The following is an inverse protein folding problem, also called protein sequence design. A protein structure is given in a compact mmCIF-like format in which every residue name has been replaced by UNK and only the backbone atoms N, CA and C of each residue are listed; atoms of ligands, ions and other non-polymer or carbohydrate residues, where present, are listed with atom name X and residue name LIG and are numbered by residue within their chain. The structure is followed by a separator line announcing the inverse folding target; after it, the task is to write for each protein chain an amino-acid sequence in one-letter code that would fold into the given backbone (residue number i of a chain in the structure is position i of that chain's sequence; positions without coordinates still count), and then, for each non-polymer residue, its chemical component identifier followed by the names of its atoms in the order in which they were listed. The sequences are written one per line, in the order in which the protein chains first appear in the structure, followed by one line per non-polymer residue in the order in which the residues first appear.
data_IF_868922595531
#
_entry.id   IF_868922595531
#
_cell.length_a   1.000
_cell.length_b   1.000
_cell.length_c   1.000
_cell.angle_alpha   90.00
_cell.angle_beta   90.00
_cell.angle_gamma   90.00
#
_symmetry.space_group_name_H-M   'P 1'
#
loop_
_entity.id
_entity.type
_entity.pdbx_description
1 polymer ?
#
# COMPACT_ATOMS: atom_id res chain seq x y z
N UNK A 1 -3.10 9.20 32.62
CA UNK A 1 -2.49 10.27 31.80
C UNK A 1 -2.02 10.23 30.60
N UNK A 2 -1.96 9.23 29.86
CA UNK A 2 -1.91 9.54 28.19
C UNK A 2 -3.45 9.50 27.58
N UNK A 3 -4.29 8.69 28.11
CA UNK A 3 -5.80 8.15 27.34
C UNK A 3 -6.11 10.02 27.88
N UNK A 4 -5.93 10.17 29.21
CA UNK A 4 -6.57 11.66 29.12
C UNK A 4 -6.21 12.50 28.38
N UNK A 5 -5.26 13.02 27.89
CA UNK A 5 -4.37 13.58 27.19
C UNK A 5 -4.95 13.65 25.86
N UNK A 6 -4.98 12.24 25.32
CA UNK A 6 -5.65 11.91 23.73
C UNK A 6 -7.29 12.60 23.86
N UNK A 7 -7.49 12.10 24.90
CA UNK A 7 -9.51 12.55 24.95
C UNK A 7 -9.41 14.09 24.73
N UNK A 8 -8.73 14.66 25.58
CA UNK A 8 -8.84 16.30 25.46
C UNK A 8 -8.53 16.64 23.84
N UNK A 9 -7.36 16.01 23.40
CA UNK A 9 -6.92 16.42 22.29
C UNK A 9 -8.32 15.53 21.11
N UNK A 10 -8.72 14.45 21.55
CA UNK A 10 -9.73 14.43 20.31
C UNK A 10 -10.97 15.33 20.48
N UNK A 11 -11.52 15.63 22.00
CA UNK A 11 -12.27 16.49 22.05
C UNK A 11 -11.90 17.77 21.51
N UNK A 12 -10.88 18.68 21.76
CA UNK A 12 -10.49 19.72 21.31
C UNK A 12 -10.62 19.71 19.87
N UNK A 13 -10.06 19.01 18.91
CA UNK A 13 -10.37 18.63 17.48
C UNK A 13 -12.24 18.72 17.33
N UNK A 14 -12.62 18.25 17.69
CA UNK A 14 -14.01 18.11 17.74
C UNK A 14 -14.58 19.32 17.88
N UNK A 15 -14.40 20.15 19.14
CA UNK A 15 -15.00 21.28 19.11
C UNK A 15 -14.43 22.43 17.90
N UNK A 16 -13.52 22.36 17.50
CA UNK A 16 -12.92 23.42 16.32
C UNK A 16 -13.40 22.98 15.20
N UNK A 17 -13.86 21.96 14.92
CA UNK A 17 -14.59 21.27 13.83
C UNK A 17 -16.46 21.73 13.68
N UNK A 18 -16.83 22.44 14.40
CA UNK A 18 -18.45 22.44 14.94
C UNK A 18 -18.48 23.89 14.34
N UNK A 19 -18.00 24.93 13.76
CA UNK A 19 -17.80 26.11 13.19
C UNK A 19 -17.56 25.83 11.42
N UNK A 20 -16.44 25.17 11.55
CA UNK A 20 -15.91 24.39 10.59
C UNK A 20 -17.29 23.71 9.20
N UNK A 21 -17.46 22.84 10.42
CA UNK A 21 -18.65 21.71 9.67
C UNK A 21 -19.71 22.67 9.11
N UNK A 22 -20.24 24.01 9.07
CA UNK A 22 -20.95 24.60 8.88
C UNK A 22 -20.72 25.33 7.32
N UNK A 23 -19.73 24.66 6.81
CA UNK A 23 -19.41 25.20 5.34
C UNK A 23 -20.43 24.51 5.05
N UNK A 24 -20.66 25.00 3.36
CA UNK A 24 -21.83 24.18 2.52
C UNK A 24 -20.81 23.15 1.60
N UNK A 25 -21.64 21.96 1.47
CA UNK A 25 -21.02 21.12 1.09
C UNK A 25 -21.07 21.40 -0.78
N UNK A 26 -19.88 21.27 -1.37
CA UNK A 26 -19.39 21.80 -2.66
C UNK A 26 -19.38 20.29 -3.56
N UNK A 27 -19.11 20.28 -4.85
CA UNK A 27 -19.31 19.12 -5.61
C UNK A 27 -17.70 19.16 -6.06
N UNK A 28 -17.01 18.48 -4.94
CA UNK A 28 -15.51 18.35 -4.53
C UNK A 28 -15.21 16.94 -3.98
N UNK A 29 -14.13 16.77 -4.47
CA UNK A 29 -12.94 15.12 -4.01
C UNK A 29 -12.31 15.96 -3.15
N UNK A 30 -11.86 15.49 -2.04
CA UNK A 30 -10.84 15.78 -1.11
C UNK A 30 -9.90 14.49 -1.31
N UNK A 31 -8.83 14.08 -1.44
CA UNK A 31 -7.95 13.12 -1.60
C UNK A 31 -7.27 13.57 -0.35
N UNK A 32 -6.38 12.55 0.63
CA UNK A 32 -5.68 12.77 1.99
C UNK A 32 -5.26 11.56 2.40
N UNK A 33 -3.81 11.96 2.40
CA UNK A 33 -2.46 11.07 2.50
C UNK A 33 -2.03 11.66 3.65
N UNK A 34 -1.17 10.33 4.66
CA UNK A 34 -0.24 10.05 5.50
C UNK A 34 1.02 9.79 5.31
N UNK A 35 1.10 9.11 4.32
CA UNK A 35 1.67 7.87 3.58
C UNK A 35 3.41 8.75 2.96
N UNK A 36 2.93 9.94 2.47
CA UNK A 36 4.15 10.30 1.72
C UNK A 36 4.05 12.22 1.80
N UNK A 37 4.85 13.16 1.72
CA UNK A 37 4.40 14.27 1.46
C UNK A 37 3.94 14.43 0.07
N UNK A 38 4.31 13.29 -0.69
CA UNK A 38 3.85 13.49 -2.23
C UNK A 38 2.79 12.86 -2.43
N UNK A 39 1.73 13.04 -3.71
CA UNK A 39 0.79 12.00 -4.05
C UNK A 39 1.72 10.89 -4.87
N UNK A 40 0.99 9.57 -3.77
CA UNK A 40 1.51 8.03 -4.66
C UNK A 40 0.93 7.77 -6.02
N UNK A 41 1.35 6.90 -6.60
CA UNK A 41 0.50 6.73 -8.10
C UNK A 41 -0.48 6.60 -8.45
N UNK A 42 -1.52 6.02 -7.13
CA UNK A 42 -2.90 6.11 -7.04
C UNK A 42 -3.25 7.04 -7.22
N UNK A 43 -3.08 8.17 -6.38
CA UNK A 43 -3.62 9.28 -6.13
C UNK A 43 -3.21 10.28 -7.44
N UNK A 44 -2.40 10.19 -7.92
CA UNK A 44 -1.79 11.49 -9.44
C UNK A 44 -2.37 10.70 -10.08
N UNK A 45 -3.02 9.02 -10.44
CA UNK A 45 -3.55 8.26 -11.84
C UNK A 45 -5.49 8.98 -11.21
N UNK A 46 -5.49 8.99 -10.03
CA UNK A 46 -7.35 9.16 -9.71
C UNK A 46 -7.28 10.63 -10.24
N UNK A 47 -6.28 11.39 -9.83
CA UNK A 47 -6.11 13.00 -9.93
C UNK A 47 -6.17 13.30 -11.12
N UNK A 48 -5.81 12.66 -11.86
CA UNK A 48 -5.83 12.84 -13.79
C UNK A 48 -6.87 12.44 -14.40
N UNK A 49 -7.67 11.42 -13.69
CA UNK A 49 -8.82 10.76 -14.07
C UNK A 49 -9.99 12.24 -14.14
N UNK A 50 -9.97 12.36 -12.72
CA UNK A 50 -11.16 13.14 -12.41
C UNK A 50 -10.89 14.28 -13.23
N UNK A 51 -9.88 15.16 -13.23
CA UNK A 51 -9.03 16.31 -14.23
C UNK A 51 -9.54 16.08 -15.49
N UNK A 52 -9.39 14.80 -16.15
CA UNK A 52 -9.40 14.67 -17.78
C UNK A 52 -11.10 14.52 -17.89
N UNK A 53 -12.11 13.92 -16.93
CA UNK A 53 -13.20 13.20 -17.38
C UNK A 53 -14.05 14.09 -16.71
N UNK A 54 -14.08 14.72 -15.65
CA UNK A 54 -14.89 15.26 -14.54
C UNK A 54 -14.02 16.54 -14.30
N UNK A 55 -14.26 17.87 -15.04
CA UNK A 55 -13.52 18.75 -15.37
C UNK A 55 -14.14 19.52 -13.92
N UNK A 56 -15.20 19.48 -13.60
CA UNK A 56 -16.64 20.23 -13.32
C UNK A 56 -16.65 19.87 -11.53
N UNK A 57 -16.04 18.98 -11.40
CA UNK A 57 -15.46 18.26 -9.82
C UNK A 57 -14.16 18.97 -9.42
N UNK A 58 -13.93 19.95 -8.30
CA UNK A 58 -12.86 20.12 -7.56
C UNK A 58 -12.32 18.81 -6.57
N UNK A 59 -11.26 19.09 -7.15
CA UNK A 59 -10.46 17.78 -6.91
C UNK A 59 -9.36 18.21 -5.73
N UNK A 60 -8.94 18.09 -4.67
CA UNK A 60 -7.80 18.68 -3.88
C UNK A 60 -7.45 17.86 -3.12
N UNK A 61 -5.83 17.48 -3.36
CA UNK A 61 -5.24 16.47 -2.98
C UNK A 61 -4.38 17.10 -1.92
N UNK A 62 -4.09 16.58 0.12
CA UNK A 62 -3.70 16.89 0.57
C UNK A 62 -2.72 15.61 1.12
N UNK A 63 -1.06 15.53 1.16
CA UNK A 63 -0.22 15.03 1.45
C UNK A 63 0.43 15.40 2.61
N UNK A 64 0.55 14.62 3.58
CA UNK A 64 1.48 14.97 4.71
C UNK A 64 1.45 14.19 5.66
N UNK A 65 3.22 13.80 5.29
CA UNK A 65 3.62 13.00 7.04
C UNK A 65 3.41 13.80 8.23
N UNK A 66 3.54 12.70 9.63
CA UNK A 66 3.98 13.59 10.57
C UNK A 66 5.17 13.78 11.05
N UNK A 67 5.99 14.75 10.71
CA UNK A 67 7.42 14.85 10.81
C UNK A 67 8.10 15.01 12.36
N UNK A 68 8.85 14.63 12.61
CA UNK A 68 9.75 14.40 13.48
C UNK A 68 9.84 15.47 14.59
N UNK A 69 9.64 15.11 15.95
CA UNK A 69 9.56 16.50 17.17
C UNK A 69 8.61 17.52 17.49
N UNK A 70 8.60 17.92 18.00
CA UNK A 70 7.52 19.11 18.31
C UNK A 70 7.23 19.82 17.29
N UNK A 71 7.94 20.08 16.47
CA UNK A 71 7.32 21.66 15.70
C UNK A 71 6.72 20.44 14.29
N UNK A 72 7.40 19.11 14.15
CA UNK A 72 6.28 18.50 12.97
C UNK A 72 5.05 18.13 13.88
N UNK A 73 4.96 17.76 14.43
CA UNK A 73 3.59 17.59 15.29
C UNK A 73 2.89 18.92 15.21
N UNK A 74 3.40 19.98 15.61
CA UNK A 74 2.69 21.28 15.56
C UNK A 74 2.70 21.79 14.04
N UNK A 75 2.87 21.41 12.90
CA UNK A 75 2.86 21.45 11.89
C UNK A 75 2.02 20.84 11.37
N UNK A 76 1.57 19.42 11.79
CA UNK A 76 1.24 18.31 11.34
C UNK A 76 -0.72 18.95 12.12
N UNK A 77 -0.75 19.55 13.47
CA UNK A 77 -2.06 20.12 13.69
C UNK A 77 -2.44 20.89 12.45
N UNK A 78 -1.74 22.48 12.56
CA UNK A 78 -2.24 22.91 11.32
C UNK A 78 -2.83 22.45 10.24
N UNK A 79 -2.10 21.61 9.59
CA UNK A 79 -2.99 20.36 8.54
C UNK A 79 -3.69 19.96 8.62
N UNK A 80 -3.94 19.35 9.85
CA UNK A 80 -5.64 18.47 10.50
C UNK A 80 -6.68 19.71 10.12
N UNK A 81 -6.31 21.32 10.85
CA UNK A 81 -7.26 22.03 10.64
C UNK A 81 -7.68 21.85 8.64
N UNK A 82 -6.66 22.14 8.09
CA UNK A 82 -7.04 22.50 6.45
C UNK A 82 -7.50 21.32 6.36
N UNK A 83 -7.22 19.70 6.76
CA UNK A 83 -7.83 18.54 6.11
C UNK A 83 -9.56 18.59 6.64
N UNK A 84 -10.09 19.20 8.23
CA UNK A 84 -10.89 19.70 8.37
C UNK A 84 -11.67 20.40 7.62
N UNK A 85 -11.09 20.92 7.24
CA UNK A 85 -12.12 22.34 6.43
C UNK A 85 -12.44 21.93 4.86
N UNK A 86 -11.54 20.52 4.35
CA UNK A 86 -12.04 20.45 3.39
C UNK A 86 -12.90 18.93 3.45
N UNK A 87 -12.57 18.53 4.61
CA UNK A 87 -13.75 17.67 5.12
C UNK A 87 -15.12 17.71 5.04
N UNK A 88 -15.00 19.11 5.51
CA UNK A 88 -16.21 19.91 5.38
C UNK A 88 -17.11 20.33 4.54
N UNK A 89 -16.70 20.56 3.46
CA UNK A 89 -16.97 20.85 2.33
C UNK A 89 -17.19 20.09 1.00
N UNK A 90 -16.63 19.10 0.79
CA UNK A 90 -16.58 17.70 0.37
C UNK A 90 -17.51 16.72 -0.08
N UNK A 91 -18.46 16.92 -1.04
CA UNK A 91 -18.86 15.65 -1.24
C UNK A 91 -18.55 14.39 -0.96
N UNK A 92 -17.22 14.15 -1.09
CA UNK A 92 -16.15 12.74 -1.44
C UNK A 92 -14.82 12.63 -0.67
N UNK A 93 -14.26 12.11 0.22
CA UNK A 93 -13.12 12.17 0.58
C UNK A 93 -12.27 10.84 0.63
N UNK A 94 -11.52 10.45 0.14
CA UNK A 94 -10.96 9.25 -0.46
C UNK A 94 -9.87 9.66 -0.03
N UNK A 95 -9.03 8.33 1.09
CA UNK A 95 -8.58 8.48 1.70
C UNK A 95 -7.07 7.10 1.35
N UNK A 96 -6.23 7.12 1.45
CA UNK A 96 -4.96 5.63 1.23
C UNK A 96 -4.34 5.49 2.73
N UNK A 97 -5.01 5.63 3.65
CA UNK A 97 -4.84 5.13 5.03
C UNK A 97 -5.50 5.80 6.04
N UNK A 98 -5.07 5.65 7.76
CA UNK A 98 -5.70 6.07 8.68
C UNK A 98 -5.40 7.52 8.81
N UNK A 99 -6.01 8.02 8.69
CA UNK A 99 -6.93 9.62 8.65
C UNK A 99 -6.78 10.01 10.08
N UNK A 100 -6.76 10.50 10.79
CA UNK A 100 -6.98 11.03 12.57
C UNK A 100 -8.16 11.89 12.46
N UNK A 101 -8.08 13.14 11.48
CA UNK A 101 -9.36 13.86 11.44
C UNK A 101 -10.93 13.17 10.96
N UNK A 102 -10.47 12.51 9.52
CA UNK A 102 -12.06 11.76 9.18
C UNK A 102 -12.79 10.67 10.04
N UNK A 103 -11.70 10.38 10.91
CA UNK A 103 -11.98 9.02 11.67
C UNK A 103 -12.57 9.58 12.99
N UNK A 104 -12.02 10.94 13.79
CA UNK A 104 -12.35 11.38 15.04
C UNK A 104 -12.96 11.93 14.84
N UNK A 105 -14.05 13.01 14.11
CA UNK A 105 -14.94 14.06 13.57
C UNK A 105 -16.27 13.25 13.18
N UNK A 106 -16.81 13.69 13.01
CA UNK A 106 -18.32 13.96 12.37
C UNK A 106 -18.86 14.16 11.19
N UNK A 107 -17.91 13.86 10.22
CA UNK A 107 -18.50 14.10 9.17
C UNK A 107 -20.10 14.37 8.82
N UNK A 108 -20.50 14.94 8.07
CA UNK A 108 -21.79 15.36 7.31
C UNK A 108 -22.34 14.22 6.73
N UNK A 109 -23.40 13.58 6.78
CA UNK A 109 -24.47 12.28 5.57
C UNK A 109 -24.03 12.82 4.25
N UNK A 110 -24.28 13.71 3.68
CA UNK A 110 -23.73 13.99 2.53
C UNK A 110 -22.13 13.76 1.99
N UNK A 111 -21.41 13.96 3.07
CA UNK A 111 -19.84 13.86 2.79
C UNK A 111 -19.85 11.97 2.99
N UNK A 112 -19.56 11.67 1.68
CA UNK A 112 -18.87 9.92 2.02
C UNK A 112 -17.83 9.89 1.48
N UNK A 113 -16.77 8.93 2.33
CA UNK A 113 -15.32 8.45 2.95
C UNK A 113 -15.58 7.40 2.29
N UNK A 114 -14.33 6.98 1.43
CA UNK A 114 -13.57 5.93 0.43
C UNK A 114 -12.63 5.63 1.32
N UNK A 115 -12.29 4.54 2.13
CA UNK A 115 -11.26 3.88 1.88
C UNK A 115 -10.43 3.42 0.84
N UNK A 116 -9.53 3.84 0.25
CA UNK A 116 -8.92 3.15 -1.16
C UNK A 116 -7.86 1.83 -0.56
N UNK A 117 -6.77 2.47 0.94
CA UNK A 117 -6.13 1.83 0.91
C UNK A 117 -4.91 2.01 -0.07
N UNK A 118 -3.77 1.45 0.57
CA UNK A 118 -2.12 1.80 -0.27
C UNK A 118 -2.02 0.05 -0.61
N UNK A 119 -2.79 -1.05 -0.48
CA UNK A 119 -2.27 -2.07 -1.19
C UNK A 119 -3.43 -3.26 -1.33
N UNK A 120 -3.17 -3.95 -2.45
CA UNK A 120 -4.02 -4.53 -3.11
C UNK A 120 -4.46 -6.00 -2.54
N UNK A 121 -3.76 -6.41 -1.74
CA UNK A 121 -3.86 -7.64 -0.95
C UNK A 121 -3.20 -6.83 0.76
N UNK A 122 -3.56 -8.04 1.81
CA UNK A 122 -3.33 -7.80 3.06
C UNK A 122 -2.30 -8.72 3.89
N UNK A 123 -0.68 -9.07 3.23
CA UNK A 123 -0.14 -9.93 3.61
C UNK A 123 0.12 -9.74 5.35
N UNK A 124 0.59 -9.09 5.75
CA UNK A 124 1.07 -8.56 7.25
C UNK A 124 -0.68 -8.38 7.89
N UNK A 125 -0.83 -8.09 9.43
CA UNK A 125 -1.10 -7.85 10.07
C UNK A 125 -1.46 -6.40 10.17
N UNK A 126 -2.54 -5.43 10.48
CA UNK A 126 -3.21 -4.43 10.59
C UNK A 126 -4.09 -3.75 11.33
N UNK A 127 -3.88 -2.15 11.53
CA UNK A 127 -5.41 -1.69 12.17
C UNK A 127 -5.41 -2.49 13.36
N UNK A 128 -7.12 -2.71 13.49
CA UNK A 128 -6.72 -3.27 14.73
C UNK A 128 -7.15 -4.90 15.33
N UNK A 129 -6.52 -5.44 14.21
CA UNK A 129 -5.58 -6.97 14.28
C UNK A 129 -4.21 -6.79 15.09
N UNK A 130 -3.46 -5.86 15.29
CA UNK A 130 -2.11 -5.66 15.71
C UNK A 130 -2.45 -4.73 16.94
N UNK A 131 -3.40 -4.75 17.61
CA UNK A 131 -3.67 -4.52 19.25
C UNK A 131 -2.80 -5.85 19.91
N UNK A 132 -2.11 -5.48 20.64
CA UNK A 132 -1.68 -6.22 22.11
C UNK A 132 -0.39 -6.66 20.92
N UNK A 133 -0.11 -6.87 19.98
CA UNK A 133 1.22 -7.31 19.20
C UNK A 133 2.57 -6.16 19.35
N UNK A 134 3.84 -6.22 19.62
CA UNK A 134 4.78 -5.93 20.05
C UNK A 134 5.04 -4.51 19.19
N UNK A 135 5.38 -4.98 18.01
CA UNK A 135 4.51 -3.67 17.16
C UNK A 135 3.51 -2.72 16.56
N UNK A 136 2.35 -3.41 17.31
CA UNK A 136 0.95 -2.81 17.28
C UNK A 136 0.74 -1.52 17.85
N UNK A 137 -0.37 -1.39 17.20
CA UNK A 137 -0.99 0.11 18.08
C UNK A 137 -1.89 -0.11 19.16
N UNK A 138 -1.45 0.83 20.17
CA UNK A 138 -1.78 0.74 21.38
C UNK A 138 -3.45 0.63 21.29
N UNK A 139 -4.29 -0.13 21.85
CA UNK A 139 -5.81 -0.30 22.47
C UNK A 139 -6.03 1.49 23.00
N UNK A 140 -4.96 1.71 23.60
CA UNK A 140 -6.51 3.29 24.00
C UNK A 140 -6.07 4.04 22.76
N UNK A 141 -4.80 4.42 22.25
CA UNK A 141 -5.06 5.10 20.89
C UNK A 141 -5.90 4.69 20.15
N UNK A 142 -5.93 3.28 19.65
CA UNK A 142 -7.43 2.69 18.52
C UNK A 142 -8.67 3.25 18.64
N UNK A 143 -9.12 3.45 20.41
CA UNK A 143 -10.31 3.79 20.72
C UNK A 143 -10.42 5.51 21.31
N UNK A 144 -9.44 5.92 21.53
CA UNK A 144 -10.10 7.12 21.86
C UNK A 144 -9.97 8.10 20.32
N UNK A 145 -8.77 7.53 19.32
CA UNK A 145 -9.09 8.59 18.17
C UNK A 145 -9.84 7.72 17.23
N UNK A 146 -10.66 7.07 17.55
CA UNK A 146 -11.81 6.49 16.49
C UNK A 146 -10.92 5.75 15.27
N UNK A 147 -10.37 4.86 15.75
CA UNK A 147 -9.25 4.47 14.58
C UNK A 147 -9.98 3.11 13.60
N UNK A 148 -9.86 3.82 11.79
CA UNK A 148 -10.48 3.59 10.68
C UNK A 148 -12.53 3.57 11.16
N UNK A 149 -12.78 4.33 11.81
CA UNK A 149 -14.22 4.65 11.74
C UNK A 149 -14.43 5.43 10.75
N UNK A 150 -16.20 5.63 10.72
CA UNK A 150 -16.78 6.45 9.51
C UNK A 150 -16.00 6.22 8.00
N UNK A 151 -16.00 4.74 7.36
CA UNK A 151 -15.47 4.47 6.25
C UNK A 151 -17.02 4.22 5.31
N UNK A 152 -17.23 4.92 4.52
CA UNK A 152 -18.69 4.40 3.77
C UNK A 152 -18.54 3.36 3.04
N UNK A 153 -17.27 3.06 2.38
CA UNK A 153 -16.79 2.15 1.26
C UNK A 153 -15.32 1.96 1.46
N UNK A 154 -15.05 0.69 1.48
CA UNK A 154 -13.61 0.25 1.58
C UNK A 154 -13.37 -0.59 0.13
N UNK A 155 -12.36 -0.08 -0.53
CA UNK A 155 -11.63 -0.77 -1.56
C UNK A 155 -10.87 -2.23 -1.21
N UNK A 156 -11.39 -2.98 -2.04
CA UNK A 156 -10.56 -4.51 -1.99
C UNK A 156 -10.81 -5.04 -3.25
N UNK A 157 -10.00 -5.59 -3.28
CA UNK A 157 -9.66 -6.33 -4.83
C UNK A 157 -10.33 -8.14 -5.51
N UNK A 158 -10.59 -8.34 -3.39
CA UNK A 158 -11.13 -10.05 -3.55
C UNK A 158 -12.06 -9.90 -2.20
N UNK A 159 -12.85 -11.35 -2.05
CA UNK A 159 -13.52 -11.68 -0.65
C UNK A 159 -12.72 -11.88 0.27
N UNK A 160 -11.31 -12.80 0.20
CA UNK A 160 -10.20 -13.22 0.88
C UNK A 160 -9.56 -11.54 1.69
N UNK A 161 -9.63 -10.83 0.93
CA UNK A 161 -8.54 -9.29 1.13
C UNK A 161 -9.78 -8.91 1.90
N UNK A 162 -10.99 -8.89 1.61
CA UNK A 162 -12.18 -8.02 2.31
C UNK A 162 -12.72 -8.22 3.19
N UNK A 163 -12.62 -9.34 3.92
CA UNK A 163 -12.62 -10.70 5.10
C UNK A 163 -11.73 -9.55 6.03
N UNK A 164 -10.17 -9.83 6.09
CA UNK A 164 -9.28 -9.17 6.18
C UNK A 164 -9.65 -7.76 6.76
N UNK A 165 -9.98 -6.62 5.49
CA UNK A 165 -10.35 -5.13 5.99
C UNK A 165 -11.49 -5.39 7.13
N UNK A 166 -12.55 -5.88 6.80
CA UNK A 166 -13.65 -6.04 7.90
C UNK A 166 -13.18 -5.95 9.43
N UNK A 167 -11.66 -6.82 9.92
CA UNK A 167 -11.36 -7.40 10.74
C UNK A 167 -10.29 -6.02 11.34
N UNK A 168 -9.35 -5.87 10.46
CA UNK A 168 -8.46 -5.23 10.32
C UNK A 168 -9.20 -3.50 10.48
N UNK A 169 -9.77 -3.20 10.00
CA UNK A 169 -10.86 -1.74 9.93
C UNK A 169 -11.99 -2.20 11.35
N UNK A 170 -12.49 -3.22 11.88
CA UNK A 170 -13.66 -3.15 12.43
C UNK A 170 -14.65 -2.47 11.45
N UNK A 171 -14.88 -3.13 10.23
CA UNK A 171 -16.41 -2.62 9.61
C UNK A 171 -16.82 -3.90 8.85
N UNK A 172 -18.12 -3.63 8.03
CA UNK A 172 -18.37 -4.94 7.86
C UNK A 172 -18.77 -5.00 6.48
N UNK A 173 -19.36 -6.35 5.28
CA UNK A 173 -18.82 -6.58 4.95
C UNK A 173 -19.86 -5.66 3.35
N UNK A 174 -20.72 -4.77 3.71
CA UNK A 174 -21.57 -3.85 3.42
C UNK A 174 -20.77 -2.78 2.80
N UNK A 175 -19.82 -2.22 4.06
CA UNK A 175 -19.22 -1.45 3.76
C UNK A 175 -18.13 -1.52 2.23
N UNK A 176 -17.74 -2.78 1.88
CA UNK A 176 -16.98 -3.29 0.75
C UNK A 176 -17.01 -3.02 -0.62
N UNK A 177 -16.34 -2.35 -1.31
CA UNK A 177 -16.58 -2.32 -2.63
C UNK A 177 -15.07 -2.84 -3.47
N UNK A 178 -15.53 -4.01 -4.08
CA UNK A 178 -14.53 -4.54 -4.93
C UNK A 178 -14.49 -4.21 -5.91
N UNK A 179 -13.27 -3.47 -6.20
CA UNK A 179 -12.98 -2.85 -7.15
C UNK A 179 -11.16 -2.47 -6.93
N UNK A 180 -10.44 -2.49 -8.00
CA UNK A 180 -8.93 -2.75 -8.45
C UNK A 180 -8.61 -1.33 -8.15
N UNK A 181 -6.91 -1.07 -7.08
CA UNK A 181 -6.17 0.24 -7.06
C UNK A 181 -5.73 0.49 -8.82
N UNK A 182 -6.04 2.01 -8.85
CA UNK A 182 -5.56 2.76 -9.86
C UNK A 182 -4.30 2.34 -10.18
N UNK A 183 -3.31 1.53 -9.81
CA UNK A 183 -2.11 1.36 -9.77
C UNK A 183 -1.79 0.54 -11.22
N UNK A 184 -2.83 -0.77 -10.55
CA UNK A 184 -3.33 -2.11 -11.59
C UNK A 184 -2.98 -1.79 -13.06
N UNK A 185 -3.64 -0.10 -13.08
CA UNK A 185 -3.65 -0.05 -14.75
C UNK A 185 -2.39 -0.59 -15.25
N UNK A 186 -1.50 0.00 -14.17
CA UNK A 186 0.29 0.43 -14.78
C UNK A 186 1.00 -0.79 -15.06
N UNK A 187 0.29 -1.95 -14.45
CA UNK A 187 1.62 -3.21 -14.41
C UNK A 187 1.27 -4.03 -15.83
N UNK A 188 0.76 -3.84 -16.58
CA UNK A 188 0.33 -5.07 -18.16
C UNK A 188 0.84 -3.81 -18.95
N UNK A 189 1.56 -2.52 -18.79
CA UNK A 189 2.12 -2.00 -20.42
C UNK A 189 3.19 -2.57 -20.51
N UNK A 190 3.51 -2.51 -21.58
CA UNK A 190 5.45 -3.17 -22.07
C UNK A 190 6.20 -2.26 -21.24
N UNK A 191 7.34 -2.65 -21.49
CA UNK A 191 8.44 -1.35 -21.15
C UNK A 191 9.47 -2.32 -19.94
N UNK A 192 9.94 -3.53 -20.71
CA UNK A 192 10.74 -4.29 -20.50
C UNK A 192 12.24 -3.73 -21.34
N UNK A 193 12.38 -3.90 -22.55
CA UNK A 193 13.32 -3.46 -23.31
C UNK A 193 13.97 -2.08 -23.69
N UNK A 194 13.19 -1.34 -22.89
CA UNK A 194 13.01 0.34 -22.97
C UNK A 194 14.51 0.30 -21.03
N UNK A 195 13.55 -0.26 -20.45
CA UNK A 195 14.18 0.13 -19.43
C UNK A 195 15.65 -0.98 -19.12
N UNK A 196 15.93 -1.65 -19.75
CA UNK A 196 17.20 -2.99 -19.75
C UNK A 196 18.13 -1.80 -20.63
N UNK A 197 17.31 -1.00 -21.36
CA UNK A 197 18.27 -0.21 -22.11
C UNK A 197 19.19 0.88 -21.88
N UNK A 198 18.33 1.39 -20.96
CA UNK A 198 18.71 3.10 -19.90
C UNK A 198 19.83 1.70 -19.10
N UNK A 199 19.13 0.88 -18.44
CA UNK A 199 19.71 0.21 -17.45
C UNK A 199 21.58 -0.27 -17.77
N UNK A 200 21.59 -0.84 -19.13
CA UNK A 200 22.94 -1.35 -19.59
C UNK A 200 22.91 -2.75 -18.88
N UNK A 201 21.69 -3.39 -18.96
CA UNK A 201 21.74 -4.87 -18.56
C UNK A 201 21.96 -5.69 -19.87
N UNK A 202 22.37 -6.74 -19.56
CA UNK A 202 22.63 -7.70 -20.67
C UNK A 202 21.51 -8.49 -21.68
N UNK A 203 21.29 -8.50 -22.31
CA UNK A 203 19.73 -9.34 -23.35
C UNK A 203 19.79 -10.88 -23.19
N UNK A 204 21.44 -11.47 -22.77
CA UNK A 204 21.07 -12.89 -22.70
C UNK A 204 20.90 -13.38 -21.05
N UNK A 205 21.07 -12.28 -20.32
CA UNK A 205 20.41 -12.38 -18.53
C UNK A 205 19.49 -12.04 -18.34
N UNK A 206 18.41 -13.20 -17.34
CA UNK A 206 17.14 -13.16 -16.94
C UNK A 206 17.22 -11.56 -16.10
N UNK A 207 16.23 -10.76 -15.88
CA UNK A 207 16.15 -9.72 -14.49
C UNK A 207 15.42 -10.37 -13.47
N UNK A 208 16.18 -10.83 -12.34
CA UNK A 208 15.74 -11.26 -10.91
C UNK A 208 15.48 -9.75 -9.92
N UNK A 209 13.92 -9.47 -9.83
CA UNK A 209 14.11 -8.53 -9.14
C UNK A 209 14.10 -8.79 -7.67
N UNK A 210 14.11 -8.46 -6.35
CA UNK A 210 14.50 -8.63 -4.94
C UNK A 210 13.23 -6.95 -4.56
N UNK A 211 12.38 -7.16 -3.67
CA UNK A 211 11.63 -6.25 -3.14
C UNK A 211 11.08 -6.94 -2.05
N UNK A 212 11.80 -6.33 -0.94
CA UNK A 212 11.74 -6.91 0.49
C UNK A 212 10.69 -6.05 1.51
N UNK A 213 10.10 -6.33 2.24
CA UNK A 213 9.37 -4.92 3.10
C UNK A 213 10.53 -4.08 3.79
N UNK A 214 10.02 -3.70 4.59
CA UNK A 214 11.21 -2.82 5.05
C UNK A 214 11.07 -3.28 6.97
N UNK A 215 11.88 -3.32 7.13
CA UNK A 215 12.57 -4.00 8.37
C UNK A 215 13.22 -3.40 9.15
N UNK A 216 12.42 -2.74 10.42
CA UNK A 216 12.89 -1.66 11.49
C UNK A 216 13.78 -2.11 12.22
N UNK A 217 14.83 -1.36 12.09
CA UNK A 217 16.14 -1.89 12.73
C UNK A 217 16.88 -3.24 13.01
N UNK A 218 16.62 -4.26 11.58
CA UNK A 218 16.83 -5.63 11.47
C UNK A 218 17.32 -5.07 9.89
N UNK A 219 19.05 -6.10 9.79
CA UNK A 219 19.63 -6.18 9.01
C UNK A 219 19.11 -7.42 7.43
N UNK A 220 18.48 -6.54 6.51
CA UNK A 220 18.21 -7.43 5.50
C UNK A 220 19.25 -8.77 5.12
N UNK A 221 19.55 -10.11 4.90
CA UNK A 221 20.58 -10.51 4.75
C UNK A 221 20.93 -10.58 3.40
N UNK A 222 21.27 -9.82 3.04
CA UNK A 222 21.50 -9.22 1.49
C UNK A 222 23.08 -10.20 0.46
N UNK A 223 24.01 -10.81 1.69
CA UNK A 223 25.03 -11.71 1.20
C UNK A 223 24.40 -12.78 0.96
N UNK A 224 23.55 -13.47 1.79
CA UNK A 224 22.85 -14.79 1.38
C UNK A 224 22.03 -14.94 0.62
N UNK A 225 21.33 -13.85 0.46
CA UNK A 225 20.73 -13.39 -1.07
C UNK A 225 21.32 -13.49 -2.10
N UNK A 226 22.33 -12.86 -2.55
CA UNK A 226 23.47 -12.80 -3.60
C UNK A 226 24.14 -14.49 -3.52
N UNK A 227 24.55 -14.51 -3.02
CA UNK A 227 25.22 -16.03 -2.50
C UNK A 227 23.99 -16.86 -3.19
N UNK A 228 23.10 -17.04 -3.09
CA UNK A 228 21.65 -17.97 -3.54
C UNK A 228 21.29 -18.11 -5.49
N UNK A 229 22.12 -16.76 -5.59
CA UNK A 229 21.23 -16.23 -7.07
C UNK A 229 22.78 -16.38 -8.07
N UNK A 230 22.74 -17.17 -9.00
CA UNK A 230 23.66 -17.28 -10.14
C UNK A 230 23.58 -16.15 -10.86
N UNK A 231 24.60 -15.40 -10.54
CA UNK A 231 24.59 -13.93 -11.47
C UNK A 231 24.97 -14.37 -12.78
N UNK A 232 25.73 -15.31 -13.43
CA UNK A 232 25.94 -15.76 -14.49
C UNK A 232 24.81 -15.79 -15.18
N UNK A 233 23.36 -16.56 -14.95
CA UNK A 233 22.31 -16.32 -15.60
C UNK A 233 21.07 -15.23 -15.25
N UNK A 234 21.82 -14.55 -14.16
CA UNK A 234 20.83 -13.08 -13.74
C UNK A 234 21.54 -12.15 -13.45
N UNK A 235 20.59 -10.66 -13.60
CA UNK A 235 21.13 -9.70 -13.29
C UNK A 235 20.27 -9.25 -11.97
N UNK A 236 20.72 -9.57 -10.67
CA UNK A 236 19.97 -9.26 -9.17
C UNK A 236 19.98 -7.58 -9.30
N UNK A 237 18.23 -7.08 -9.52
CA UNK A 237 18.00 -5.86 -9.13
C UNK A 237 17.78 -5.91 -7.59
N UNK A 238 17.84 -5.05 -6.40
CA UNK A 238 17.54 -4.99 -5.56
C UNK A 238 16.75 -3.54 -5.16
N UNK A 239 15.95 -3.41 -4.54
CA UNK A 239 14.45 -2.47 -4.74
C UNK A 239 14.48 -2.50 -3.46
N UNK A 240 15.62 -1.95 -1.90
CA UNK A 240 15.05 -1.16 -1.06
C UNK A 240 13.78 -0.77 -0.77
N UNK A 241 13.22 -0.36 0.60
CA UNK A 241 12.32 0.50 1.07
C UNK A 241 13.29 1.78 0.94
N UNK A 242 12.34 2.81 0.62
CA UNK A 242 13.54 3.95 0.91
C UNK A 242 13.97 3.85 1.97
N UNK A 243 13.20 3.67 2.96
CA UNK A 243 13.89 4.27 4.12
C UNK A 243 15.32 3.45 4.62
N UNK A 244 15.53 2.51 3.83
CA UNK A 244 16.94 1.26 3.99
C UNK A 244 17.66 1.98 3.12
N UNK A 245 19.03 1.91 4.07
CA UNK A 245 20.71 2.64 3.40
C UNK A 245 20.98 0.97 2.62
N UNK A 246 20.99 1.12 1.41
CA UNK A 246 21.70 -0.14 0.83
C UNK A 246 23.37 0.12 1.39
N UNK A 247 24.00 -1.48 1.93
CA UNK A 247 25.77 -1.37 2.05
C UNK A 247 26.35 -0.98 1.18
N UNK A 248 27.50 -0.24 1.61
CA UNK A 248 28.25 0.08 0.33
C UNK A 248 29.03 -0.75 -0.58
N UNK A 249 29.21 -2.12 0.35
CA UNK A 249 30.37 -3.06 -0.52
C UNK A 249 29.16 -3.60 -1.68
N UNK A 250 27.78 -3.39 -1.87
CA UNK A 250 27.31 -3.93 -3.05
C UNK A 250 26.84 -2.95 -4.02
N UNK A 251 27.45 -1.66 -3.97
CA UNK A 251 27.43 -0.92 -4.75
C UNK A 251 28.77 -1.09 -5.78
N UNK A 252 28.03 -1.18 -7.07
CA UNK A 252 29.76 -1.66 -7.92
C UNK A 252 29.51 -3.09 -8.40
N UNK A 253 28.91 -3.56 -7.63
CA UNK A 253 29.22 -5.38 -7.53
C UNK A 253 28.64 -5.89 -8.75
N UNK A 254 29.30 -6.96 -9.69
CA UNK A 254 29.25 -7.23 -11.32
C UNK A 254 27.76 -8.18 -11.00
N UNK A 255 26.96 -7.60 -11.83
CA UNK A 255 25.50 -8.49 -11.90
C UNK A 255 24.55 -7.85 -10.58
N UNK A 256 24.93 -7.22 -9.69
CA UNK A 256 24.21 -6.39 -8.55
C UNK A 256 23.78 -5.04 -9.21
N UNK A 257 22.63 -4.97 -9.20
CA UNK A 257 22.17 -3.44 -9.31
C UNK A 257 21.41 -3.13 -8.19
N UNK A 258 21.49 -1.83 -7.66
CA UNK A 258 20.84 -1.44 -6.48
C UNK A 258 19.90 -0.32 -6.76
N UNK A 259 18.74 -0.56 -7.12
CA UNK A 259 17.93 0.31 -8.00
C UNK A 259 16.77 1.56 -6.55
N UNK A 260 17.58 3.02 -6.54
CA UNK A 260 16.96 3.85 -5.75
C UNK A 260 15.90 4.83 -6.39
N UNK A 261 16.16 5.05 -7.95
CA UNK A 261 15.43 5.89 -8.77
C UNK A 261 14.30 5.50 -9.49
N UNK A 262 14.02 4.06 -9.94
CA UNK A 262 12.63 3.40 -10.45
C UNK A 262 11.95 3.24 -9.43
N UNK A 263 10.14 3.33 -9.95
CA UNK A 263 9.13 2.76 -9.41
C UNK A 263 9.55 1.30 -9.35
N UNK A 264 8.93 0.42 -8.37
CA UNK A 264 8.40 -0.89 -8.45
C UNK A 264 8.07 -1.48 -9.43
N UNK A 265 6.70 -0.43 -10.17
CA UNK A 265 5.43 -1.19 -10.77
C UNK A 265 6.83 -0.98 -12.07
N UNK A 266 7.11 -0.15 -12.65
CA UNK A 266 8.37 -0.30 -13.46
C UNK A 266 8.81 -1.46 -13.39
N UNK A 267 9.79 -1.77 -12.54
CA UNK A 267 10.43 -3.23 -12.20
C UNK A 267 9.51 -4.08 -11.97
N UNK A 268 8.46 -4.33 -11.87
CA UNK A 268 7.69 -5.77 -11.96
C UNK A 268 7.09 -5.77 -13.62
N UNK A 269 6.89 -4.54 -13.92
CA UNK A 269 6.96 -4.81 -15.54
C UNK A 269 8.11 -5.41 -16.22
N UNK A 270 9.29 -4.66 -16.12
CA UNK A 270 10.55 -5.19 -16.42
C UNK A 270 11.33 -6.62 -16.36
N UNK A 271 11.50 -6.95 -14.92
CA UNK A 271 11.37 -8.17 -14.28
C UNK A 271 11.10 -9.86 -15.20
N UNK A 272 12.14 -10.32 -15.28
CA UNK A 272 11.57 -11.75 -15.82
C UNK A 272 10.98 -12.38 -13.89
N UNK A 273 12.01 -12.63 -13.38
CA UNK A 273 11.14 -13.27 -12.11
C UNK A 273 11.05 -12.42 -10.74
N UNK A 274 10.86 -12.28 -9.67
CA UNK A 274 10.45 -11.78 -8.61
C UNK A 274 10.66 -12.47 -7.55
N UNK A 275 11.58 -12.11 -6.56
CA UNK A 275 11.51 -12.26 -4.97
C UNK A 275 11.02 -11.17 -4.22
N UNK A 276 10.19 -11.82 -2.93
CA UNK A 276 9.54 -10.82 -1.78
C UNK A 276 9.85 -11.38 -0.65
N UNK A 277 8.60 -11.00 0.14
CA UNK A 277 8.85 -11.57 1.36
C UNK A 277 7.14 -11.19 1.79
N UNK A 278 6.93 -10.44 2.84
CA UNK A 278 5.56 -10.48 3.62
C UNK A 278 5.01 -8.76 2.87
N UNK A 279 5.49 -8.66 2.09
CA UNK A 279 4.89 -7.52 1.22
C UNK A 279 3.86 -8.22 0.54
N UNK A 280 2.74 -6.93 0.44
CA UNK A 280 1.39 -6.69 -0.05
C UNK A 280 1.84 -6.51 -1.76
N UNK A 281 2.76 -6.46 -1.99
CA UNK A 281 3.91 -6.35 -3.81
C UNK A 281 3.27 -7.68 -4.38
N UNK A 282 3.48 -8.92 -3.55
CA UNK A 282 3.21 -9.67 -3.59
C UNK A 282 1.91 -10.34 -4.75
N UNK A 283 0.63 -9.59 -4.49
CA UNK A 283 -0.45 -9.68 -4.98
C UNK A 283 -0.11 -8.73 -6.33
N UNK A 284 -0.03 -7.68 -6.40
CA UNK A 284 0.34 -7.11 -7.55
C UNK A 284 1.86 -8.29 -8.89
N UNK A 285 2.58 -8.19 -8.00
CA UNK A 285 3.68 -9.29 -8.88
C UNK A 285 2.85 -10.34 -9.39
N UNK A 286 2.09 -10.93 -8.75
CA UNK A 286 0.90 -12.47 -9.47
C UNK A 286 -0.13 -11.75 -10.36
N UNK A 287 -0.30 -10.71 -10.53
CA UNK A 287 -1.09 -10.10 -12.05
C UNK A 287 -0.23 -10.23 -13.08
N UNK A 288 1.12 -9.78 -13.11
CA UNK A 288 2.05 -10.19 -14.28
C UNK A 288 2.73 -11.34 -14.66
N UNK A 289 1.98 -11.95 -14.32
CA UNK A 289 1.94 -13.68 -14.82
C UNK A 289 3.44 -14.34 -14.70
N UNK A 290 4.43 -13.36 -14.19
CA UNK A 290 6.10 -13.98 -13.74
C UNK A 290 6.09 -14.86 -12.62
N UNK A 291 7.27 -15.71 -12.49
CA UNK A 291 7.72 -16.27 -11.29
C UNK A 291 7.92 -15.70 -10.11
N UNK A 292 7.13 -15.89 -9.09
CA UNK A 292 6.83 -14.69 -7.85
C UNK A 292 7.53 -15.89 -6.53
N UNK A 293 8.81 -15.61 -6.05
CA UNK A 293 9.75 -16.25 -4.94
C UNK A 293 9.32 -15.53 -3.46
N UNK A 294 8.90 -16.58 -2.49
CA UNK A 294 9.27 -15.11 -0.87
C UNK A 294 10.58 -16.13 -0.25
N UNK A 295 10.93 -15.17 0.05
CA UNK A 295 12.60 -15.13 1.02
C UNK A 295 11.90 -14.65 2.57
N UNK A 296 11.58 -15.55 3.00
CA UNK A 296 11.09 -15.36 4.61
C UNK A 296 11.87 -16.42 5.39
N UNK A 297 13.15 -15.73 5.22
CA UNK A 297 13.86 -16.03 6.55
C UNK A 297 14.06 -16.14 7.61
N UNK A 298 13.22 -14.96 8.60
CA UNK A 298 12.98 -14.24 9.49
C UNK A 298 11.17 -14.63 9.64
N UNK A 299 10.60 -15.89 9.25
CA UNK A 299 9.03 -15.64 9.42
C UNK A 299 8.78 -15.88 11.01
N UNK A 300 9.39 -16.97 11.36
CA UNK A 300 9.49 -16.85 12.79
C UNK A 300 8.95 -15.61 13.87
N UNK A 301 10.08 -14.65 14.04
CA UNK A 301 10.20 -13.33 14.47
C UNK A 301 9.13 -12.55 13.56
N UNK A 302 9.01 -12.51 12.93
CA UNK A 302 7.65 -11.71 11.71
C UNK A 302 6.79 -11.98 12.26
N UNK A 303 6.49 -13.13 12.39
CA UNK A 303 4.68 -13.44 13.02
C UNK A 303 4.44 -13.09 14.14
N UNK A 304 5.52 -13.52 15.27
CA UNK A 304 5.33 -13.07 16.78
C UNK A 304 5.42 -11.36 16.49
N UNK A 305 6.35 -11.06 15.91
CA UNK A 305 6.16 -9.12 16.40
C UNK A 305 5.14 -8.35 15.92
N UNK A 306 4.80 -8.84 14.47
CA UNK A 306 3.44 -7.93 13.32
C UNK A 306 2.71 -8.71 13.35
N UNK A 307 3.07 -10.47 12.64
CA UNK A 307 1.38 -11.16 12.59
C UNK A 307 1.20 -11.16 11.24
N UNK A 308 0.87 -12.56 10.41
CA UNK A 308 0.56 -12.62 9.11
C UNK A 308 -1.26 -12.56 8.77
N UNK A 309 -1.34 -12.25 7.43
CA UNK A 309 -3.03 -12.62 7.48
C UNK A 309 -3.22 -13.89 6.22
N UNK A 310 -1.65 -13.74 5.75
CA UNK A 310 -1.96 -14.85 4.31
C UNK A 310 0.38 -15.34 4.46
N UNK A 311 0.14 -16.92 4.74
CA UNK A 311 0.78 -17.40 5.26
C UNK A 311 1.82 -17.66 3.92
N UNK A 312 2.73 -17.36 3.12
CA UNK A 312 3.66 -17.94 2.25
C UNK A 312 3.85 -19.54 1.78
N UNK A 313 4.00 -20.22 3.44
CA UNK A 313 4.10 -21.24 3.28
C UNK A 313 2.87 -22.38 3.31
N UNK A 314 1.76 -21.60 3.32
CA UNK A 314 0.21 -22.27 2.86
C UNK A 314 -0.05 -21.90 1.47
N UNK A 315 0.41 -20.57 0.99
CA UNK A 315 -0.58 -20.01 -0.06
C UNK A 315 0.66 -20.39 -1.47
N UNK A 316 1.42 -20.56 -1.28
CA UNK A 316 2.48 -20.98 -2.36
C UNK A 316 3.88 -21.46 -1.58
N UNK A 317 3.79 -23.18 -1.41
CA UNK A 317 4.07 -23.67 -0.73
C UNK A 317 5.65 -24.13 -1.42
N UNK A 318 5.56 -24.33 -2.69
CA UNK A 318 6.27 -24.46 -3.75
C UNK A 318 7.31 -23.08 -4.42
N UNK A 319 6.74 -22.25 -3.94
CA UNK A 319 7.55 -20.64 -4.10
C UNK A 319 8.28 -20.14 -2.91
N UNK A 320 8.04 -20.87 -1.58
CA UNK A 320 8.40 -19.90 -0.52
C UNK A 320 9.84 -20.86 0.02
N UNK A 321 10.84 -20.22 0.25
CA UNK A 321 12.33 -20.37 0.98
C UNK A 321 12.24 -19.60 2.44
N UNK A 322 12.82 -20.55 3.26
CA UNK A 322 13.12 -19.61 4.40
C UNK A 322 15.27 -19.50 4.61
N UNK A 323 15.65 -20.40 3.96
CA UNK A 323 17.14 -20.50 3.62
C UNK A 323 17.54 -20.11 1.99
N UNK A 324 18.83 -19.18 2.18
CA UNK A 324 19.57 -19.21 0.77
C UNK A 324 19.30 -20.33 -0.28
N UNK A 325 20.09 -22.07 0.58
CA UNK A 325 19.46 -22.74 -0.18
C UNK A 325 18.31 -23.06 -0.58
N UNK A 326 17.41 -23.38 -0.05
CA UNK A 326 16.21 -23.55 -0.57
C UNK A 326 15.65 -22.55 -1.98
N UNK A 327 16.45 -21.14 -1.58
CA UNK A 327 16.30 -20.10 -2.50
C UNK A 327 16.65 -20.79 -3.48
N UNK A 328 17.40 -20.96 -3.75
CA UNK A 328 18.78 -21.63 -4.89
C UNK A 328 18.04 -22.79 -5.72
N UNK A 329 18.06 -23.36 -4.77
CA UNK A 329 16.84 -24.81 -5.50
C UNK A 329 15.74 -24.23 -6.19
N UNK A 330 14.58 -23.64 -5.57
CA UNK A 330 14.13 -22.83 -6.15
C UNK A 330 13.91 -21.97 -7.39
N UNK A 331 15.03 -21.22 -8.01
CA UNK A 331 15.36 -20.81 -8.64
C UNK A 331 15.78 -21.42 -10.18
N UNK A 332 16.33 -22.93 -9.32
CA UNK A 332 16.60 -23.81 -10.62
C UNK A 332 16.16 -24.79 -11.02
N UNK A 333 14.81 -24.84 -10.09
CA UNK A 333 13.46 -25.51 -10.32
C UNK A 333 12.82 -25.20 -11.54
N UNK A 334 11.60 -26.26 -12.54
CA UNK A 334 10.77 -25.56 -13.16
C UNK A 334 9.70 -24.72 -11.96
N UNK A 335 8.96 -23.63 -12.27
CA UNK A 335 8.01 -22.87 -11.23
C UNK A 335 6.59 -23.27 -12.07
N UNK A 336 5.84 -23.75 -10.53
CA UNK A 336 4.65 -23.88 -10.42
C UNK A 336 3.72 -22.75 -11.08
N UNK A 337 3.52 -22.33 -11.99
CA UNK A 337 2.65 -21.43 -12.67
C UNK A 337 0.91 -21.33 -12.01
N UNK A 338 0.38 -22.83 -11.81
CA UNK A 338 -0.76 -23.14 -11.20
C UNK A 338 -1.13 -22.37 -9.93
N UNK A 339 0.23 -22.87 -9.08
CA UNK A 339 0.07 -22.30 -7.58
C UNK A 339 -0.50 -21.02 -7.96
N UNK A 340 0.62 -19.92 -8.48
CA UNK A 340 0.65 -18.73 -8.38
C UNK A 340 -0.77 -18.23 -9.00
N UNK A 341 -1.74 -19.29 -10.04
CA UNK A 341 -2.98 -18.79 -10.54
C UNK A 341 -3.62 -18.78 -9.32
N UNK A 342 -3.73 -20.18 -8.83
CA UNK A 342 -4.45 -20.05 -7.32
C UNK A 342 -4.35 -18.28 -6.05
N UNK A 343 -3.13 -18.55 -6.35
CA UNK A 343 -2.52 -17.11 -5.37
C UNK A 343 -3.24 -15.87 -5.95
N UNK A 344 -3.32 -15.66 -7.45
CA UNK A 344 -3.84 -14.36 -7.46
C UNK A 344 -5.35 -14.78 -7.62
N UNK A 345 -5.77 -16.04 -8.12
CA UNK A 345 -7.38 -16.01 -8.38
C UNK A 345 -8.39 -15.72 -6.87
N UNK A 346 -7.03 -16.51 -5.72
CA UNK A 346 -7.70 -16.03 -3.84
C UNK A 346 -7.76 -14.00 -4.05
N UNK A 347 -6.89 -13.67 -4.23
CA UNK A 347 -6.78 -12.49 -3.97
C UNK A 347 -6.49 -11.48 -4.41
N UNK A 348 -6.75 -11.54 -5.84
CA UNK A 348 -7.50 -11.02 -7.32
C UNK A 348 -8.77 -11.39 -7.99
N UNK A 349 -9.61 -11.06 -7.57
CA UNK A 349 -11.27 -11.58 -8.28
C UNK A 349 -11.88 -10.16 -9.05
N UNK A 350 -11.42 -9.01 -8.95
CA UNK A 350 -11.93 -7.78 -9.57
C UNK A 350 -11.22 -8.08 -10.99
N UNK A 351 -11.90 -7.31 -12.26
CA UNK A 351 -10.86 -6.78 -13.89
C UNK A 351 -9.86 -5.99 -12.72
N UNK A 352 -8.91 -6.15 -13.17
CA UNK A 352 -7.26 -5.46 -13.30
C UNK A 352 -7.27 -4.46 -14.56
N UNK A 353 -8.36 -4.22 -15.52
CA UNK A 353 -7.63 -3.25 -16.21
C UNK A 353 -9.05 -2.04 -16.04
N UNK A 354 -8.70 -0.72 -16.16
CA UNK A 354 -9.57 0.70 -16.38
C UNK A 354 -9.63 0.58 -14.97
N UNK A 355 -9.07 0.05 -14.02
CA UNK A 355 -9.38 1.01 -12.31
C UNK A 355 -9.46 1.67 -12.10
N UNK A 356 -8.64 2.67 -12.27
CA UNK A 356 -9.04 3.91 -12.38
C UNK A 356 -10.24 4.99 -12.95
N UNK A 357 -10.57 4.63 -14.26
CA UNK A 357 -11.94 4.77 -14.77
C UNK A 357 -13.26 4.47 -13.93
N UNK A 358 -12.89 3.46 -13.58
CA UNK A 358 -13.90 2.78 -12.62
C UNK A 358 -14.37 3.43 -11.18
N UNK A 359 -12.89 3.61 -10.62
CA UNK A 359 -13.38 4.50 -9.28
C UNK A 359 -13.50 5.69 -9.92
N UNK A 360 -13.17 6.55 -10.47
CA UNK A 360 -13.27 7.94 -10.92
C UNK A 360 -14.76 8.32 -11.22
N UNK A 361 -15.22 7.20 -12.03
CA UNK A 361 -16.65 7.03 -12.32
C UNK A 361 -17.63 6.81 -11.22
N UNK A 362 -17.24 5.87 -9.93
CA UNK A 362 -18.03 5.57 -8.86
C UNK A 362 -18.21 6.83 -8.29
N UNK A 363 -16.76 7.56 -7.87
CA UNK A 363 -16.46 8.74 -7.38
C UNK A 363 -17.85 9.80 -7.71
N UNK A 364 -17.78 10.28 -9.31
CA UNK A 364 -18.63 10.58 -9.95
C UNK A 364 -19.81 10.69 -9.78
N UNK A 365 -20.28 9.27 -9.61
CA UNK A 365 -21.67 9.28 -9.45
C UNK A 365 -22.39 9.85 -8.10
N UNK A 366 -21.53 9.47 -6.85
CA UNK A 366 -21.54 10.10 -5.77
C UNK A 366 -21.85 11.70 -5.50
N UNK A 367 -20.61 12.51 -6.30
CA UNK A 367 -20.93 13.80 -6.33
C UNK A 367 -22.17 14.22 -7.02
N UNK A 368 -22.95 13.57 -8.12
CA UNK A 368 -24.00 13.78 -8.92
C UNK A 368 -25.16 13.20 -7.66
N UNK A 369 -25.39 12.69 -7.09
CA UNK A 369 -26.39 12.27 -6.01
C UNK A 369 -26.93 13.42 -5.58
N UNK A 370 -28.15 14.10 -5.74
CA UNK A 370 -28.91 15.23 -5.09
C UNK A 370 -29.65 14.41 -4.04
N UNK A 371 -29.25 15.59 -2.88
CA UNK A 371 -29.94 14.83 -1.47
C UNK A 371 -31.01 16.32 -1.27
#
# INVERSE_FOLDING_TARGET
MKRLLLTIAAGFLRLVYIPIRRRPVQRKVTIISRQSDSPSLDIRLLQQELAKHHPDVECMVLCKTIGPGLGGKVSYLFHMITQMKHIASSKVVVLDGYCITACVLSPKPETKIIQMWHAVAAIKRFGYQTIGLEGGHSSTVAEVLCMHRNYDHVLCCSEATGQIFCEAFRTTKDHLLYMGLPRLDRLQASGKEKLREELGIPRDKEILLYVPTFRRGQKIPLQDLIGAVDLSRFTLVIRLHPLDEPPEELRGMPGVIIDTEHSTQRWLRACDRIITDYSALAAEASITGKPLYYYIYDIESYERSVGLNVDPRIEMPHAAAQTAEELRELLDQDYDFDELKRFQKKYITVDTHGCTARLGEFIYGIVEEVH
#
